data_IF_942679500745
#
_entry.id   IF_942679500745
#
_cell.length_a   1.000
_cell.length_b   1.000
_cell.length_c   1.000
_cell.angle_alpha   90.00
_cell.angle_beta   90.00
_cell.angle_gamma   90.00
#
_symmetry.space_group_name_H-M   'P 1'
#
loop_
_entity.id
_entity.type
_entity.pdbx_description
1 polymer ?
#
# COMPACT_ATOMS: atom_id res chain seq x y z
N UNK A 1 -27.29 -15.21 -11.85
CA UNK A 1 -26.51 -14.68 -12.91
C UNK A 1 -24.92 -14.43 -12.34
N UNK A 2 -24.63 -15.60 -12.88
CA UNK A 2 -22.72 -15.82 -12.88
C UNK A 2 -22.52 -14.44 -13.46
N UNK A 3 -22.41 -13.51 -12.92
CA UNK A 3 -20.94 -12.48 -13.23
C UNK A 3 -19.36 -13.49 -13.08
N UNK A 4 -18.57 -12.70 -14.30
CA UNK A 4 -17.26 -13.72 -14.45
C UNK A 4 -16.91 -13.04 -13.27
N UNK A 5 -16.04 -14.17 -12.96
CA UNK A 5 -14.70 -13.88 -11.57
C UNK A 5 -13.98 -13.24 -12.49
N UNK A 6 -13.41 -11.36 -12.60
CA UNK A 6 -13.11 -10.80 -13.27
C UNK A 6 -11.49 -10.43 -11.97
N UNK A 7 -10.74 -10.88 -12.32
CA UNK A 7 -9.48 -10.27 -11.75
C UNK A 7 -9.12 -8.96 -12.37
N UNK A 8 -7.95 -7.97 -12.19
CA UNK A 8 -7.90 -6.70 -12.87
C UNK A 8 -7.03 -6.23 -12.01
N UNK A 9 -5.81 -5.85 -12.67
CA UNK A 9 -4.66 -4.84 -12.52
C UNK A 9 -4.20 -3.37 -12.95
N UNK A 10 -4.58 -2.45 -12.21
CA UNK A 10 -4.33 -1.01 -12.61
C UNK A 10 -3.28 -0.67 -11.92
N UNK A 11 -2.03 -0.41 -13.40
CA UNK A 11 -0.77 0.26 -13.03
C UNK A 11 -1.59 2.34 -12.24
N UNK A 12 -1.18 2.62 -11.47
CA UNK A 12 -1.48 3.64 -11.05
C UNK A 12 -0.03 4.75 -11.54
N UNK A 13 1.01 3.91 -10.76
CA UNK A 13 2.36 4.93 -11.33
C UNK A 13 3.00 4.38 -9.98
N UNK A 14 4.98 4.46 -10.28
CA UNK A 14 5.88 3.84 -9.16
C UNK A 14 5.36 2.59 -9.12
N UNK A 15 5.46 2.02 -7.23
CA UNK A 15 4.81 0.65 -7.18
C UNK A 15 3.73 0.32 -7.07
N UNK A 16 2.58 1.96 -7.23
CA UNK A 16 1.22 2.28 -6.78
C UNK A 16 0.21 0.89 -7.81
N UNK A 17 -0.25 0.29 -7.22
CA UNK A 17 -1.04 -0.62 -8.26
C UNK A 17 -2.50 -1.10 -7.93
N UNK A 18 -3.64 -1.43 -7.92
CA UNK A 18 -4.65 -1.54 -7.83
C UNK A 18 -5.40 -2.75 -8.17
N UNK A 19 -5.29 -4.20 -7.43
CA UNK A 19 -5.66 -5.04 -7.67
C UNK A 19 -6.90 -5.54 -7.44
N UNK A 20 -7.79 -6.17 -8.14
CA UNK A 20 -9.43 -6.68 -7.84
C UNK A 20 -9.45 -8.13 -8.42
N UNK A 21 -9.97 -8.98 -7.30
CA UNK A 21 -9.96 -10.17 -7.67
C UNK A 21 -11.35 -11.13 -6.76
N UNK A 22 -12.07 -11.42 -7.30
CA UNK A 22 -13.09 -12.23 -6.80
C UNK A 22 -13.91 -11.02 -5.59
N UNK A 23 -13.97 -10.22 -6.26
CA UNK A 23 -14.46 -8.84 -5.21
C UNK A 23 -13.43 -8.40 -3.73
N UNK A 24 -12.40 -8.60 -3.83
CA UNK A 24 -11.45 -8.15 -2.96
C UNK A 24 -10.82 -7.18 -4.12
N UNK A 25 -10.47 -5.89 -3.48
CA UNK A 25 -9.55 -5.01 -3.96
C UNK A 25 -8.46 -4.41 -3.21
N UNK A 26 -7.33 -4.71 -3.20
CA UNK A 26 -5.97 -4.53 -2.61
C UNK A 26 -5.26 -3.04 -3.26
N UNK A 27 -4.81 -2.31 -2.23
CA UNK A 27 -3.81 -1.33 -3.20
C UNK A 27 -2.46 -1.61 -2.41
N UNK A 28 -1.56 -1.82 -3.40
CA UNK A 28 0.00 -2.03 -3.27
C UNK A 28 1.07 -0.41 -3.32
N UNK A 29 1.71 -0.06 -2.42
CA UNK A 29 2.57 0.90 -2.11
C UNK A 29 1.93 2.57 -2.49
N UNK A 30 1.07 2.66 -1.58
CA UNK A 30 0.15 3.73 -1.97
C UNK A 30 1.40 5.50 -2.35
N UNK A 31 1.47 5.58 -2.98
CA UNK A 31 2.34 7.19 -3.75
C UNK A 31 1.39 7.97 -5.04
N UNK A 32 0.63 8.98 -4.58
CA UNK A 32 -0.23 9.56 -5.45
C UNK A 32 0.06 11.19 -5.56
N UNK A 33 1.70 11.16 -5.12
CA UNK A 33 2.25 12.44 -6.26
C UNK A 33 2.38 12.71 -7.28
N UNK A 34 1.85 14.21 -7.95
CA UNK A 34 1.57 14.29 -9.53
C UNK A 34 3.19 15.11 -9.63
N UNK A 35 3.42 14.92 -11.00
CA UNK A 35 4.52 14.85 -11.64
C UNK A 35 4.98 16.25 -11.23
N UNK A 36 6.64 15.79 -11.07
CA UNK A 36 7.05 17.20 -10.13
C UNK A 36 7.21 17.54 -9.18
N UNK A 37 6.37 16.80 -8.18
CA UNK A 37 6.54 16.91 -6.59
C UNK A 37 7.27 15.84 -6.60
N UNK A 38 7.92 15.86 -4.93
CA UNK A 38 9.41 15.20 -4.22
C UNK A 38 8.68 13.91 -3.04
N UNK A 39 9.12 12.91 -3.55
CA UNK A 39 9.06 11.94 -2.25
C UNK A 39 10.62 12.12 -1.55
N UNK A 40 10.31 11.84 -0.25
CA UNK A 40 11.48 12.00 1.03
C UNK A 40 12.00 10.75 0.73
N UNK A 41 12.90 10.10 0.68
CA UNK A 41 13.74 8.50 0.84
C UNK A 41 14.16 7.98 1.68
N UNK A 42 15.13 9.53 2.53
CA UNK A 42 15.75 9.11 4.02
C UNK A 42 16.98 10.02 3.86
N UNK A 43 17.95 10.11 4.57
CA UNK A 43 19.41 10.85 4.48
C UNK A 43 19.46 12.10 3.48
N UNK A 44 18.15 13.07 3.54
CA UNK A 44 18.41 14.38 2.73
C UNK A 44 18.30 13.84 0.95
N UNK A 45 17.92 12.60 0.76
CA UNK A 45 17.65 12.31 -0.08
C UNK A 45 16.22 12.21 -0.66
N UNK A 46 15.70 12.71 -2.07
CA UNK A 46 14.57 12.98 -2.84
C UNK A 46 14.57 12.26 -4.02
N UNK A 47 13.22 11.49 -3.90
CA UNK A 47 12.84 11.17 -5.84
C UNK A 47 11.98 12.40 -6.14
N UNK A 48 11.68 12.63 -7.73
CA UNK A 48 10.98 13.67 -8.24
C UNK A 48 10.09 12.69 -9.38
N UNK A 49 8.82 12.78 -8.88
CA UNK A 49 7.69 12.53 -10.11
C UNK A 49 7.87 12.22 -11.33
N UNK A 50 7.86 11.43 -12.33
CA UNK A 50 8.17 11.92 -13.40
C UNK A 50 6.92 11.99 -14.39
N UNK A 51 5.41 11.32 -13.63
CA UNK A 51 4.48 11.07 -14.28
C UNK A 51 3.04 11.63 -13.32
N UNK A 52 2.20 11.81 -13.89
CA UNK A 52 1.02 11.75 -13.20
C UNK A 52 0.64 10.17 -12.82
N UNK A 53 -0.09 10.21 -11.70
CA UNK A 53 -0.63 8.94 -11.26
C UNK A 53 -1.86 8.81 -12.25
N UNK A 54 -2.35 7.82 -12.29
CA UNK A 54 -3.64 7.15 -13.33
C UNK A 54 -4.66 7.37 -12.98
N UNK A 55 -4.56 7.62 -11.75
CA UNK A 55 -6.32 7.72 -10.86
C UNK A 55 -5.48 8.73 -9.69
N UNK A 56 -6.37 9.76 -8.73
CA UNK A 56 -6.08 10.43 -7.46
C UNK A 56 -6.65 9.66 -6.79
N UNK A 57 -6.23 9.49 -5.63
CA UNK A 57 -6.51 8.95 -4.11
C UNK A 57 -8.30 8.56 -3.78
N UNK A 58 -9.07 10.03 -4.49
CA UNK A 58 -10.28 9.86 -4.55
C UNK A 58 -10.83 9.16 -5.43
N UNK A 59 -10.44 8.96 -6.36
CA UNK A 59 -10.78 8.06 -7.07
C UNK A 59 -11.07 6.44 -7.06
N UNK A 60 -10.03 6.45 -5.77
CA UNK A 60 -10.02 4.94 -5.87
C UNK A 60 -11.47 3.87 -5.33
N UNK A 61 -11.98 2.71 -5.57
CA UNK A 61 -13.11 2.24 -5.14
C UNK A 61 -13.12 2.01 -3.65
N UNK A 62 -13.96 1.32 -2.77
CA UNK A 62 -13.57 1.11 -1.21
C UNK A 62 -12.23 0.13 -1.30
N UNK A 63 -11.26 -0.30 -0.52
CA UNK A 63 -10.43 -0.75 -0.16
C UNK A 63 -10.56 -1.89 0.86
N UNK A 64 -10.08 -3.02 0.53
CA UNK A 64 -10.25 -4.35 0.99
C UNK A 64 -9.04 -4.06 2.48
N UNK A 65 -8.10 -4.17 1.50
CA UNK A 65 -6.44 -3.83 1.98
C UNK A 65 -5.52 -2.97 1.63
N UNK A 66 -4.48 -2.49 2.22
CA UNK A 66 -3.33 -1.85 1.51
C UNK A 66 -2.14 -3.28 1.71
N UNK A 67 -1.48 -2.89 1.38
CA UNK A 67 -0.25 -4.24 0.76
C UNK A 67 0.83 -3.17 0.88
N UNK A 68 2.04 -2.82 1.96
CA UNK A 68 2.96 -1.68 1.75
C UNK A 68 4.63 -2.40 2.16
N UNK A 69 4.78 -1.92 0.82
CA UNK A 69 6.32 -3.17 0.98
C UNK A 69 7.12 -2.59 2.18
N UNK A 70 7.53 -1.24 1.97
CA UNK A 70 8.20 -0.47 3.40
C UNK A 70 7.84 0.70 3.40
N UNK A 71 8.76 1.72 4.29
CA UNK A 71 8.41 3.08 4.60
C UNK A 71 8.80 4.04 4.00
N UNK A 72 9.25 4.40 2.82
CA UNK A 72 9.90 5.26 2.18
C UNK A 72 8.90 6.40 1.61
N UNK A 73 8.98 7.75 1.07
CA UNK A 73 8.40 8.37 0.69
C UNK A 73 7.86 8.52 -0.59
N UNK A 74 8.37 7.01 -1.35
CA UNK A 74 8.26 7.17 -2.85
C UNK A 74 7.36 5.51 -2.85
N UNK A 75 7.18 4.91 -1.54
CA UNK A 75 5.71 3.66 -1.68
C UNK A 75 5.17 4.27 -0.42
N UNK A 76 5.30 4.94 0.00
CA UNK A 76 4.54 5.69 1.35
C UNK A 76 4.28 7.50 1.23
N UNK A 77 3.56 8.17 0.43
CA UNK A 77 3.34 9.59 0.25
C UNK A 77 2.71 10.29 1.54
N UNK A 78 2.85 12.02 1.36
CA UNK A 78 2.05 12.56 2.18
C UNK A 78 0.49 12.60 1.57
N UNK A 79 -0.14 12.21 0.41
CA UNK A 79 -1.14 12.11 0.11
C UNK A 79 -2.11 11.00 0.80
N UNK A 80 -1.28 10.12 0.19
CA UNK A 80 -1.88 8.46 0.58
C UNK A 80 -2.11 8.70 2.24
N UNK A 81 -0.56 9.12 2.96
CA UNK A 81 -1.06 9.31 4.34
C UNK A 81 -1.96 10.16 4.79
N UNK A 82 -2.80 11.10 4.46
CA UNK A 82 -3.50 12.24 4.36
C UNK A 82 -5.30 11.96 4.58
N UNK A 83 -5.06 10.62 3.40
CA UNK A 83 -6.45 10.77 2.42
C UNK A 83 -6.70 9.11 2.74
N UNK A 84 -6.13 8.31 2.91
CA UNK A 84 -6.84 6.82 2.81
C UNK A 84 -7.42 6.89 4.60
N UNK A 85 -8.31 6.02 4.57
CA UNK A 85 -9.09 5.64 5.54
C UNK A 85 -7.89 5.06 6.74
N UNK A 86 -8.21 5.62 7.77
CA UNK A 86 -7.24 4.56 9.23
C UNK A 86 -8.15 3.70 9.82
N UNK A 87 -8.89 3.34 9.37
CA UNK A 87 -8.84 1.58 9.66
C UNK A 87 -8.85 0.84 8.29
N UNK A 88 -8.51 1.43 7.11
CA UNK A 88 -8.14 0.22 6.18
C UNK A 88 -6.88 -0.42 6.80
N UNK A 89 -7.18 -1.30 6.34
CA UNK A 89 -5.84 -3.05 7.49
C UNK A 89 -5.01 -2.56 6.27
N UNK A 90 -3.85 -2.56 7.04
CA UNK A 90 -2.04 -2.45 5.82
C UNK A 90 -1.11 -3.72 6.79
N UNK A 91 -0.72 -3.95 5.53
CA UNK A 91 0.08 -5.17 5.59
C UNK A 91 1.21 -4.40 5.13
N UNK A 92 2.00 -5.15 6.16
CA UNK A 92 3.60 -4.57 5.92
C UNK A 92 4.53 -5.22 6.54
N UNK A 93 6.29 -4.75 6.92
CA UNK A 93 6.84 -4.63 7.66
C UNK A 93 6.40 -4.35 9.78
N UNK A 94 6.98 -5.59 10.34
CA UNK A 94 6.95 -5.25 11.64
C UNK A 94 7.80 -3.62 11.78
N UNK A 95 8.43 -3.44 11.58
CA UNK A 95 8.90 -2.03 11.85
C UNK A 95 7.62 -0.66 10.96
N UNK A 96 7.45 -0.95 9.96
CA UNK A 96 6.44 -0.16 9.31
C UNK A 96 5.34 -0.05 9.84
N UNK A 97 4.42 -1.21 10.24
CA UNK A 97 3.36 -1.68 11.04
C UNK A 97 3.50 -0.43 12.53
N UNK A 98 4.51 -0.45 13.26
CA UNK A 98 4.61 0.71 14.40
C UNK A 98 4.49 2.10 14.21
N UNK A 99 5.01 2.46 13.15
CA UNK A 99 5.24 4.09 12.60
C UNK A 99 3.76 4.50 12.04
N UNK A 100 3.33 3.61 11.44
CA UNK A 100 1.69 3.39 10.92
C UNK A 100 1.27 3.60 11.92
N UNK A 101 0.85 2.86 13.06
CA UNK A 101 -0.05 3.06 13.82
C UNK A 101 0.66 4.38 15.19
N UNK A 102 1.18 4.98 15.08
CA UNK A 102 1.42 5.85 15.81
C UNK A 102 0.81 7.43 14.15
N UNK A 103 0.65 7.19 13.37
CA UNK A 103 -0.06 7.85 12.43
C UNK A 103 -1.72 7.61 12.11
N UNK A 104 -1.68 7.26 13.25
CA UNK A 104 -3.40 6.61 13.46
C UNK A 104 -3.84 5.51 12.54
N UNK A 105 -2.47 4.54 11.91
CA UNK A 105 -3.21 3.35 10.95
C UNK A 105 -3.85 2.40 12.03
N UNK A 106 -4.60 1.79 13.22
CA UNK A 106 -5.08 1.06 13.71
C UNK A 106 -4.78 -0.09 13.87
N UNK A 107 -5.45 -0.75 12.21
CA UNK A 107 -5.47 -2.04 11.97
C UNK A 107 -3.94 -2.29 11.01
N UNK A 108 -2.85 -1.69 11.43
CA UNK A 108 -1.66 -1.85 10.67
C UNK A 108 -1.11 -3.19 11.05
N UNK A 109 -0.42 -4.30 10.19
CA UNK A 109 0.25 -5.49 11.01
C UNK A 109 1.23 -5.50 10.15
N UNK A 110 2.08 -6.16 10.85
CA UNK A 110 4.04 -6.53 9.97
C UNK A 110 4.16 -8.14 10.53
N UNK A 111 3.21 -9.15 10.19
CA UNK A 111 3.19 -10.60 10.23
C UNK A 111 5.01 -10.63 10.62
N UNK A 112 5.23 -11.68 11.06
CA UNK A 112 6.65 -12.01 11.65
C UNK A 112 6.94 -13.01 10.44
N UNK A 113 7.87 -12.89 10.29
CA UNK A 113 8.13 -14.36 9.36
C UNK A 113 7.74 -15.96 9.66
N UNK A 114 6.78 -16.83 9.28
CA UNK A 114 6.33 -17.85 9.48
C UNK A 114 7.65 -18.41 9.75
N UNK A 115 8.14 -18.96 11.39
CA UNK A 115 9.57 -19.91 11.06
C UNK A 115 9.42 -21.38 10.67
N UNK A 116 9.94 -21.93 10.06
CA UNK A 116 10.00 -23.52 9.50
C UNK A 116 8.73 -24.45 10.34
N UNK A 117 7.36 -24.95 9.35
CA UNK A 117 6.81 -25.39 10.02
C UNK A 117 7.34 -26.33 11.01
N UNK A 118 6.79 -26.14 12.58
CA UNK A 118 7.75 -27.39 13.49
C UNK A 118 7.77 -29.07 13.00
N UNK A 119 9.23 -29.27 12.66
CA UNK A 119 9.01 -30.82 12.15
C UNK A 119 7.91 -32.03 13.26
N UNK A 120 7.10 -32.46 12.03
CA UNK A 120 6.25 -33.24 12.81
C UNK A 120 7.13 -34.25 13.75
N UNK A 121 7.10 -34.51 14.99
CA UNK A 121 7.81 -35.72 15.68
C UNK A 121 7.07 -36.69 15.58
N UNK A 122 7.72 -37.47 14.32
CA UNK A 122 6.71 -39.11 14.31
C UNK A 122 7.38 -39.83 15.59
#
# INVERSE_FOLDING_TARGET
MSGHETAGVRFIGNATTLIRYKGFTLLTDPNFLHRGQRAYLGYGLTSRRLTEPALDISQLPPLDAVVLSHMHGDHWDRVARGALDKRTPIITTPHAARRLRRQGFSRATGPRRMGPAPAEQR
#
